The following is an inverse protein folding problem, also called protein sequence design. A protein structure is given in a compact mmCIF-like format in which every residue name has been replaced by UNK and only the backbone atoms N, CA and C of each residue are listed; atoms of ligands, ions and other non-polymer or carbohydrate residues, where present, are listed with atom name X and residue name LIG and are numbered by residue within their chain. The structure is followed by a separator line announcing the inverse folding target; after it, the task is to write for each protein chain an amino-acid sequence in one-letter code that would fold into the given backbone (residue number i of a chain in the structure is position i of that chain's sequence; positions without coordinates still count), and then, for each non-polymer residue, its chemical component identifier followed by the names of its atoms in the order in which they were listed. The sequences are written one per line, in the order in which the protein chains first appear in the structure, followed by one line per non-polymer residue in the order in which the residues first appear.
data_IF_741011065858
#
_entry.id   IF_741011065858
#
_cell.length_a   1.000
_cell.length_b   1.000
_cell.length_c   1.000
_cell.angle_alpha   90.00
_cell.angle_beta   90.00
_cell.angle_gamma   90.00
#
_symmetry.space_group_name_H-M   'P 1'
#
loop_
_entity.id
_entity.type
_entity.pdbx_description
1 polymer ?
#
# COMPACT_ATOMS: atom_id res chain seq x y z
N UNK A 1 32.87 16.29 -1.88
CA UNK A 1 33.15 16.79 -3.09
C UNK A 1 31.88 16.47 -4.10
N UNK A 2 30.79 17.03 -4.14
CA UNK A 2 29.73 16.98 -5.58
C UNK A 2 30.16 16.91 -7.35
N UNK A 3 29.76 15.63 -7.75
CA UNK A 3 30.74 15.89 -9.22
C UNK A 3 29.36 16.52 -9.88
N UNK A 4 29.57 17.66 -10.49
CA UNK A 4 28.48 18.64 -11.17
C UNK A 4 28.46 17.34 -12.77
N UNK A 5 27.14 17.32 -12.29
CA UNK A 5 25.81 16.45 -13.57
C UNK A 5 25.34 15.26 -12.36
N UNK A 6 25.96 15.27 -11.94
CA UNK A 6 25.75 13.95 -10.60
C UNK A 6 24.61 14.31 -9.33
N UNK A 7 25.02 15.41 -9.17
CA UNK A 7 23.85 16.49 -7.86
C UNK A 7 22.62 17.08 -8.46
N UNK A 8 21.32 17.31 -7.99
CA UNK A 8 20.29 17.36 -8.60
C UNK A 8 19.80 18.51 -7.56
N UNK A 9 18.93 19.55 -7.88
CA UNK A 9 18.78 20.46 -7.16
C UNK A 9 17.27 20.00 -7.39
N UNK A 10 16.40 19.62 -6.36
CA UNK A 10 14.88 19.69 -6.16
C UNK A 10 14.01 20.28 -5.38
N UNK A 11 13.30 21.13 -5.92
CA UNK A 11 12.01 21.51 -5.21
C UNK A 11 10.45 20.95 -5.45
N UNK A 12 9.60 20.61 -3.88
CA UNK A 12 8.71 20.57 -4.27
C UNK A 12 7.59 20.77 -3.40
N UNK A 13 6.24 20.73 -4.17
CA UNK A 13 4.81 21.30 -2.96
C UNK A 13 4.01 20.30 -2.91
N UNK A 14 4.09 19.31 -1.22
CA UNK A 14 2.84 18.85 -1.64
C UNK A 14 2.14 19.20 -0.52
N UNK A 15 0.45 19.21 -1.17
CA UNK A 15 -0.65 20.36 -0.36
C UNK A 15 -1.43 18.98 -0.56
N UNK A 16 -2.35 19.02 0.72
CA UNK A 16 -3.16 18.10 1.15
C UNK A 16 -4.15 18.58 1.88
N UNK A 17 -5.73 18.83 1.28
CA UNK A 17 -6.47 19.26 2.01
C UNK A 17 -8.11 18.05 2.51
N UNK A 18 -7.64 17.69 3.56
CA UNK A 18 -9.03 16.42 3.95
C UNK A 18 -9.66 16.95 5.26
N UNK A 19 -11.09 16.38 4.92
CA UNK A 19 -12.18 16.85 5.97
C UNK A 19 -12.80 15.36 6.68
N UNK A 20 -12.89 15.15 8.16
CA UNK A 20 -13.10 14.00 8.69
C UNK A 20 -14.29 13.71 9.23
N UNK A 21 -15.14 13.25 9.13
CA UNK A 21 -16.44 12.43 10.06
C UNK A 21 -16.27 11.32 10.63
N UNK A 22 -16.43 11.42 11.83
CA UNK A 22 -16.64 10.14 12.19
C UNK A 22 -17.84 10.00 13.59
N UNK A 23 -18.71 9.01 13.56
CA UNK A 23 -20.12 8.79 14.22
C UNK A 23 -19.53 7.04 14.69
N UNK A 24 -19.85 7.27 16.15
CA UNK A 24 -19.85 5.55 17.13
C UNK A 24 -20.63 5.15 18.06
N UNK A 25 -21.48 4.21 18.24
CA UNK A 25 -22.52 4.15 18.94
C UNK A 25 -22.67 2.91 19.12
N UNK A 26 -22.90 2.41 20.70
CA UNK A 26 -23.04 0.91 21.06
C UNK A 26 -24.27 0.93 21.45
N UNK A 27 -25.14 0.08 21.17
CA UNK A 27 -26.68 -0.17 21.62
C UNK A 27 -26.58 -1.89 22.31
N UNK A 28 -26.50 -2.37 22.93
CA UNK A 28 -26.10 -3.42 24.07
C UNK A 28 -24.99 -4.00 23.56
N UNK A 29 -24.64 -5.35 23.28
CA UNK A 29 -23.96 -6.18 22.84
C UNK A 29 -23.89 -5.51 20.92
N UNK A 30 -24.22 -4.56 20.84
CA UNK A 30 -24.30 -4.12 19.44
C UNK A 30 -23.28 -2.74 19.60
N UNK A 31 -22.05 -2.87 18.67
CA UNK A 31 -21.39 -1.66 18.27
C UNK A 31 -21.43 -1.02 17.11
N UNK A 32 -21.29 -0.03 16.46
CA UNK A 32 -20.70 0.18 15.04
C UNK A 32 -19.88 1.87 14.98
N UNK A 33 -18.89 2.20 14.30
CA UNK A 33 -18.03 3.10 13.95
C UNK A 33 -18.44 3.60 12.45
N UNK A 34 -18.88 4.91 12.17
CA UNK A 34 -18.80 5.04 10.88
C UNK A 34 -18.40 5.75 10.32
N UNK A 35 -16.96 6.15 9.41
CA UNK A 35 -16.16 7.50 9.09
C UNK A 35 -16.41 7.48 7.64
N UNK A 36 -16.46 8.67 7.41
CA UNK A 36 -16.25 9.39 5.97
C UNK A 36 -15.11 10.24 6.10
N UNK A 37 -13.94 10.14 5.11
CA UNK A 37 -12.88 10.84 4.98
C UNK A 37 -13.00 11.54 3.38
N UNK A 38 -13.28 12.96 3.39
CA UNK A 38 -12.98 13.74 2.08
C UNK A 38 -11.71 14.21 1.55
N UNK A 39 -10.86 14.03 0.70
CA UNK A 39 -9.63 14.50 0.15
C UNK A 39 -9.38 14.89 -1.14
N UNK A 40 -8.43 15.82 -1.05
CA UNK A 40 -8.16 16.13 -2.28
C UNK A 40 -6.44 16.80 -2.20
N UNK A 41 -5.63 16.44 -3.17
CA UNK A 41 -4.20 16.96 -3.23
C UNK A 41 -3.27 17.27 -4.69
N UNK A 42 -2.26 18.02 -3.77
CA UNK A 42 -1.93 18.47 -5.40
C UNK A 42 -0.12 18.05 -4.67
N UNK A 43 0.45 17.51 -5.88
CA UNK A 43 2.13 17.33 -5.41
C UNK A 43 2.00 18.63 -6.90
N UNK A 44 3.08 19.18 -6.53
CA UNK A 44 4.57 20.00 -7.76
C UNK A 44 5.69 19.58 -7.80
N UNK A 45 6.30 19.32 -8.33
CA UNK A 45 8.15 18.81 -8.43
C UNK A 45 8.45 19.85 -9.47
N UNK A 46 9.94 19.75 -8.90
CA UNK A 46 10.78 20.79 -9.68
C UNK A 46 12.00 20.65 -9.83
N UNK A 47 12.79 19.86 -10.90
CA UNK A 47 13.84 19.72 -10.99
C UNK A 47 14.64 20.86 -11.39
N UNK A 48 15.01 21.65 -10.80
CA UNK A 48 16.00 22.97 -11.13
C UNK A 48 16.83 22.76 -12.10
N UNK A 49 17.98 21.73 -11.68
CA UNK A 49 18.82 21.73 -12.80
C UNK A 49 18.78 20.66 -13.95
N UNK A 50 17.21 20.66 -14.43
CA UNK A 50 17.09 20.36 -15.67
C UNK A 50 15.85 21.09 -16.43
N UNK A 51 15.55 21.83 -15.34
CA UNK A 51 14.15 22.90 -15.79
C UNK A 51 13.03 21.93 -16.12
N UNK A 52 12.60 20.77 -15.70
CA UNK A 52 11.47 20.06 -15.76
C UNK A 52 10.67 20.08 -14.60
N UNK A 53 9.51 20.26 -14.37
CA UNK A 53 8.29 20.37 -13.95
C UNK A 53 7.76 18.95 -13.61
N UNK A 54 7.05 18.73 -13.04
CA UNK A 54 5.89 17.03 -12.88
C UNK A 54 4.96 17.65 -11.99
N UNK A 55 3.70 17.39 -11.77
CA UNK A 55 2.91 17.39 -10.97
C UNK A 55 2.10 16.02 -10.82
N UNK A 56 1.09 16.20 -9.38
CA UNK A 56 0.29 14.91 -9.54
C UNK A 56 -1.17 15.55 -8.78
N UNK A 57 -2.17 15.03 -9.21
CA UNK A 57 -3.04 15.91 -8.60
C UNK A 57 -4.34 14.94 -8.51
N UNK A 58 -5.02 14.93 -7.19
CA UNK A 58 -6.38 14.10 -7.48
C UNK A 58 -7.18 15.17 -6.74
N UNK A 59 -8.06 15.41 -7.31
CA UNK A 59 -8.84 16.72 -6.99
C UNK A 59 -10.22 16.79 -6.27
N UNK A 60 -10.71 15.19 -5.88
CA UNK A 60 -11.35 14.78 -4.75
C UNK A 60 -11.81 13.34 -4.61
N UNK A 61 -11.40 12.63 -3.38
CA UNK A 61 -11.20 11.19 -3.22
C UNK A 61 -12.26 11.17 -1.91
N UNK A 62 -12.95 10.15 -1.74
CA UNK A 62 -13.74 9.63 -0.60
C UNK A 62 -13.39 8.33 -0.13
N UNK A 63 -12.78 7.76 1.45
CA UNK A 63 -12.54 7.36 2.04
C UNK A 63 -13.59 6.70 3.00
N UNK A 64 -14.81 6.19 2.74
CA UNK A 64 -15.78 5.39 3.69
C UNK A 64 -14.85 4.70 4.45
N UNK A 65 -15.27 4.55 5.79
CA UNK A 65 -14.73 3.23 6.65
C UNK A 65 -16.13 2.69 7.46
N UNK A 66 -16.10 1.51 7.99
CA UNK A 66 -17.20 0.55 8.63
C UNK A 66 -16.32 0.21 9.53
N UNK A 67 -16.80 -0.13 10.73
CA UNK A 67 -16.28 -0.84 11.78
C UNK A 67 -17.53 -1.46 12.68
N UNK A 68 -18.32 -2.55 12.51
CA UNK A 68 -19.00 -3.38 12.99
C UNK A 68 -18.66 -4.42 13.95
N UNK A 69 -18.82 -4.55 14.99
CA UNK A 69 -18.81 -5.60 16.18
C UNK A 69 -20.03 -5.70 17.02
N UNK A 70 -20.08 -7.37 17.29
CA UNK A 70 -21.07 -7.97 17.82
C UNK A 70 -20.64 -8.77 18.91
N UNK A 71 -20.97 -8.00 19.74
CA UNK A 71 -20.64 -9.37 21.40
C UNK A 71 -21.66 -10.57 21.69
N UNK A 72 -21.00 -11.50 21.28
CA UNK A 72 -21.36 -12.72 21.07
C UNK A 72 -21.35 -13.11 22.58
N UNK A 73 -20.43 -12.95 23.47
CA UNK A 73 -20.77 -13.48 25.00
C UNK A 73 -19.68 -12.23 25.31
N UNK A 74 -19.61 -12.33 27.03
CA UNK A 74 -18.21 -11.84 27.75
C UNK A 74 -16.94 -11.91 27.12
N UNK A 75 -16.83 -13.16 26.66
CA UNK A 75 -15.29 -13.54 25.86
C UNK A 75 -15.61 -13.20 24.48
N UNK A 76 -16.21 -13.18 23.67
CA UNK A 76 -15.92 -13.93 22.67
C UNK A 76 -17.29 -12.58 21.83
N UNK A 77 -16.68 -12.09 20.26
CA UNK A 77 -17.14 -11.12 19.70
C UNK A 77 -16.92 -11.32 18.17
N UNK A 78 -17.62 -11.15 17.26
CA UNK A 78 -17.59 -11.16 15.45
C UNK A 78 -17.42 -9.54 15.41
N UNK A 79 -16.29 -9.02 14.42
CA UNK A 79 -16.01 -7.71 13.81
C UNK A 79 -15.83 -7.93 12.09
N UNK A 80 -16.61 -7.04 11.62
CA UNK A 80 -17.09 -6.52 10.18
C UNK A 80 -16.37 -5.41 9.86
N UNK A 81 -15.20 -5.11 9.25
CA UNK A 81 -14.60 -4.05 8.70
C UNK A 81 -14.57 -3.71 7.41
N UNK A 82 -14.71 -2.42 6.99
CA UNK A 82 -14.64 -1.84 5.83
C UNK A 82 -14.02 -0.82 5.69
N UNK A 83 -12.73 -0.69 4.70
CA UNK A 83 -12.15 0.76 4.72
C UNK A 83 -11.73 0.81 3.11
N UNK A 84 -11.33 2.05 2.85
CA UNK A 84 -10.74 2.77 1.58
C UNK A 84 -9.95 3.63 2.27
N UNK A 85 -8.43 3.20 1.77
CA UNK A 85 -7.15 4.19 1.75
C UNK A 85 -6.51 3.99 0.46
N UNK A 86 -5.92 5.21 0.40
CA UNK A 86 -5.02 6.28 -0.78
C UNK A 86 -3.50 5.30 -0.35
N UNK A 87 -2.84 4.93 -1.79
CA UNK A 87 -1.16 5.39 -1.42
C UNK A 87 -0.67 6.09 -2.35
N UNK A 88 0.29 6.98 -2.04
CA UNK A 88 0.62 8.07 -3.11
C UNK A 88 1.93 8.06 -3.55
N UNK A 89 2.18 7.73 -4.70
CA UNK A 89 3.76 7.61 -4.67
C UNK A 89 4.16 8.70 -4.19
N UNK A 90 5.73 7.85 -4.17
CA UNK A 90 6.55 8.65 -2.52
C UNK A 90 7.84 9.20 -3.94
N UNK A 91 8.28 10.57 -3.11
CA UNK A 91 9.50 11.43 -4.10
C UNK A 91 10.04 10.18 -5.00
N UNK A 92 10.74 9.13 -4.13
CA UNK A 92 12.11 8.26 -5.09
C UNK A 92 11.05 7.56 -6.36
N UNK A 93 9.93 7.53 -6.27
CA UNK A 93 8.76 6.76 -7.15
C UNK A 93 8.84 8.01 -8.08
N UNK A 94 8.61 8.90 -8.25
CA UNK A 94 8.38 10.12 -8.88
C UNK A 94 9.64 10.43 -9.40
N UNK A 95 10.84 10.66 -8.97
CA UNK A 95 12.01 11.51 -9.39
C UNK A 95 12.16 10.84 -10.84
N UNK A 96 12.11 11.86 -11.84
CA UNK A 96 13.10 10.73 -13.53
C UNK A 96 14.20 11.01 -13.37
N UNK A 97 15.11 10.95 -12.41
CA UNK A 97 16.25 11.02 -12.72
C UNK A 97 17.15 9.70 -12.70
N UNK A 98 18.05 8.78 -13.14
CA UNK A 98 18.64 8.16 -13.00
C UNK A 98 19.83 8.00 -12.10
N UNK A 99 19.72 6.68 -11.20
CA UNK A 99 20.21 6.79 -10.16
C UNK A 99 21.52 5.57 -10.50
N UNK A 100 22.61 6.36 -10.50
CA UNK A 100 24.23 5.62 -11.12
C UNK A 100 24.75 5.23 -9.98
N UNK A 101 24.17 4.68 -8.58
CA UNK A 101 24.96 4.71 -7.74
C UNK A 101 25.15 3.01 -8.24
N UNK A 102 24.21 1.98 -8.38
CA UNK A 102 24.73 0.60 -9.10
C UNK A 102 24.95 0.93 -10.59
N UNK A 103 26.07 0.39 -11.22
CA UNK A 103 25.87 0.48 -12.51
C UNK A 103 25.38 -0.47 -13.10
N UNK A 104 25.29 -1.37 -12.70
CA UNK A 104 24.36 -2.74 -12.86
C UNK A 104 23.57 -2.88 -12.66
N UNK A 105 22.44 -1.76 -12.10
CA UNK A 105 21.15 -1.56 -11.69
C UNK A 105 20.60 -0.21 -11.47
N UNK A 106 20.25 0.33 -12.65
CA UNK A 106 19.90 1.09 -13.29
C UNK A 106 18.37 2.12 -12.36
N UNK A 107 18.39 2.94 -11.51
CA UNK A 107 17.00 3.22 -11.22
C UNK A 107 16.75 4.35 -11.56
N UNK A 108 15.43 4.57 -11.88
CA UNK A 108 14.69 5.74 -12.33
C UNK A 108 12.77 5.59 -11.98
N UNK A 109 12.92 7.08 -11.28
CA UNK A 109 11.36 7.31 -10.87
C UNK A 109 10.60 7.38 -12.45
N UNK A 110 9.53 7.17 -12.10
CA UNK A 110 7.94 7.53 -12.92
C UNK A 110 7.32 9.04 -12.31
N UNK A 111 7.01 10.12 -13.02
CA UNK A 111 6.60 10.54 -12.57
C UNK A 111 5.27 10.72 -13.12
N UNK A 112 4.45 10.01 -13.72
CA UNK A 112 3.66 9.67 -14.52
C UNK A 112 2.85 8.36 -13.44
N UNK A 113 3.33 8.15 -12.30
CA UNK A 113 2.51 6.93 -11.59
C UNK A 113 1.45 8.48 -11.04
N UNK A 114 0.45 7.21 -11.03
CA UNK A 114 -1.17 7.42 -10.24
C UNK A 114 -1.16 7.42 -8.51
N UNK A 115 -1.71 7.91 -8.15
CA UNK A 115 -1.95 7.23 -6.12
C UNK A 115 -2.92 5.82 -6.57
N UNK A 116 -2.93 4.76 -6.09
CA UNK A 116 -3.03 3.76 -5.84
C UNK A 116 -4.33 3.84 -4.35
N UNK A 117 -5.80 3.19 -5.28
CA UNK A 117 -6.69 2.67 -3.80
C UNK A 117 -6.95 1.45 -3.88
N UNK A 118 -6.83 1.01 -1.99
CA UNK A 118 -7.06 0.15 -1.64
C UNK A 118 -8.59 -0.44 -1.08
N UNK A 119 -9.14 -1.06 -1.16
CA UNK A 119 -10.29 -1.36 -0.49
C UNK A 119 -10.42 -2.56 0.18
N UNK A 120 -10.54 -2.63 1.53
CA UNK A 120 -10.21 -4.02 2.54
C UNK A 120 -11.10 -4.15 3.47
N UNK A 121 -11.65 -5.50 2.77
CA UNK A 121 -12.95 -6.08 4.00
C UNK A 121 -12.11 -6.49 4.66
N UNK A 122 -12.75 -7.00 6.07
CA UNK A 122 -12.26 -7.57 7.22
C UNK A 122 -13.20 -8.35 8.27
N UNK A 123 -13.35 -10.02 8.12
CA UNK A 123 -14.27 -9.90 9.04
C UNK A 123 -13.83 -10.92 10.26
N UNK A 124 -13.29 -10.86 11.73
CA UNK A 124 -12.90 -11.43 12.28
C UNK A 124 -13.81 -12.15 13.49
N UNK A 125 -13.77 -12.88 14.29
CA UNK A 125 -14.02 -13.45 15.16
C UNK A 125 -12.46 -13.82 15.78
N UNK A 126 -13.04 -13.26 17.54
CA UNK A 126 -12.50 -13.30 18.33
C UNK A 126 -12.75 -14.37 19.96
N UNK A 127 -11.82 -14.74 20.71
CA UNK A 127 -12.55 -15.40 21.63
C UNK A 127 -11.51 -15.71 22.93
N UNK A 128 -11.37 -14.87 23.84
CA UNK A 128 -10.80 -14.63 24.73
C UNK A 128 -11.45 -15.88 25.79
N UNK A 129 -10.78 -16.98 25.57
CA UNK A 129 -11.67 -18.30 26.58
C UNK A 129 -11.13 -18.35 27.95
N UNK A 130 -9.76 -17.94 28.40
CA UNK A 130 -9.53 -17.90 29.66
C UNK A 130 -8.58 -16.63 29.99
N UNK A 131 -8.33 -16.43 30.97
CA UNK A 131 -6.87 -15.01 31.62
C UNK A 131 -5.87 -15.43 31.28
N UNK A 132 -5.82 -14.38 30.01
CA UNK A 132 -4.49 -14.41 29.21
C UNK A 132 -4.22 -15.00 28.02
N UNK A 133 -5.70 -15.92 27.60
CA UNK A 133 -5.75 -16.94 26.60
C UNK A 133 -6.62 -16.23 25.80
N UNK A 134 -5.92 -16.28 24.26
CA UNK A 134 -7.20 -15.50 23.70
C UNK A 134 -6.78 -15.62 21.75
N UNK A 135 -8.13 -16.20 21.25
CA UNK A 135 -7.74 -16.70 19.55
C UNK A 135 -8.66 -15.17 18.80
N UNK A 136 -7.83 -15.20 17.81
CA UNK A 136 -8.79 -13.96 16.85
C UNK A 136 -8.44 -14.97 15.21
N UNK A 137 -9.18 -14.67 14.38
CA UNK A 137 -9.25 -15.55 13.33
C UNK A 137 -9.66 -14.27 12.15
N UNK A 138 -8.88 -13.83 11.41
CA UNK A 138 -9.56 -12.83 10.72
C UNK A 138 -9.35 -13.12 9.23
N UNK A 139 -10.62 -13.10 8.45
CA UNK A 139 -10.77 -13.36 6.94
C UNK A 139 -10.69 -11.94 6.15
N UNK A 140 -10.16 -12.13 5.25
CA UNK A 140 -9.71 -10.19 4.73
C UNK A 140 -9.90 -10.60 3.17
N UNK A 141 -10.47 -9.51 2.26
CA UNK A 141 -10.28 -9.23 1.13
C UNK A 141 -9.99 -8.25 0.97
N UNK A 142 -8.61 -7.49 0.15
CA UNK A 142 -8.27 -6.54 -0.50
C UNK A 142 -7.78 -6.02 -2.13
N UNK A 143 -8.87 -5.25 -2.25
CA UNK A 143 -9.15 -4.83 -3.53
C UNK A 143 -7.68 -3.75 -3.94
N UNK A 144 -6.88 -3.69 -4.82
CA UNK A 144 -5.92 -1.98 -4.95
C UNK A 144 -6.50 -2.11 -6.37
N UNK A 145 -6.92 -0.69 -6.80
CA UNK A 145 -6.14 0.09 -8.45
C UNK A 145 -5.97 0.92 -8.52
N UNK A 146 -5.09 0.87 -9.61
CA UNK A 146 -3.54 1.18 -9.62
C UNK A 146 -2.05 1.34 -9.25
N UNK A 147 -2.21 -0.33 -8.64
CA UNK A 147 -1.14 -1.04 -8.08
C UNK A 147 0.20 -0.11 -8.77
N UNK A 148 0.92 0.14 -7.71
CA UNK A 148 2.15 0.76 -7.86
C UNK A 148 3.05 -0.57 -8.28
N UNK A 149 4.02 -1.00 -9.05
CA UNK A 149 4.27 -2.20 -8.95
C UNK A 149 5.72 -1.79 -9.62
N UNK A 150 6.70 -2.43 -8.74
CA UNK A 150 8.32 -2.21 -10.11
C UNK A 150 7.96 -2.67 -11.38
N UNK A 151 8.84 -2.32 -12.24
CA UNK A 151 8.46 -2.62 -13.64
C UNK A 151 10.20 -2.30 -14.35
N UNK A 152 10.50 -3.04 -15.35
CA UNK A 152 11.69 -3.56 -15.90
C UNK A 152 11.71 -3.14 -17.30
N UNK A 153 12.32 -2.52 -17.94
CA UNK A 153 12.30 -2.25 -19.54
C UNK A 153 13.84 -2.11 -19.69
N UNK A 154 14.15 -2.19 -21.07
CA UNK A 154 15.39 -1.92 -22.10
C UNK A 154 15.20 -0.75 -22.44
N UNK A 155 16.42 -0.07 -22.08
CA UNK A 155 16.61 1.37 -22.98
C UNK A 155 18.22 1.93 -23.44
N UNK A 156 18.44 2.75 -24.13
CA UNK A 156 19.81 2.82 -24.66
C UNK A 156 20.53 3.30 -23.43
N UNK A 157 21.60 3.16 -23.20
CA UNK A 157 22.73 3.55 -22.23
C UNK A 157 22.49 4.82 -21.68
N UNK A 158 22.36 5.87 -20.70
CA UNK A 158 22.13 6.88 -21.01
C UNK A 158 23.84 7.37 -20.31
N UNK A 159 24.64 6.64 -19.66
CA UNK A 159 25.75 6.54 -20.10
C UNK A 159 26.55 6.96 -21.96
N UNK A 160 26.73 8.43 -22.31
CA UNK A 160 27.27 8.98 -23.89
C UNK A 160 27.73 8.11 -24.42
N UNK A 161 28.83 7.57 -23.46
CA UNK A 161 30.21 7.28 -23.84
C UNK A 161 30.07 5.57 -24.16
N UNK A 162 28.92 4.82 -24.16
CA UNK A 162 28.42 3.72 -24.24
C UNK A 162 27.27 3.69 -24.99
N UNK A 163 27.01 2.75 -26.44
CA UNK A 163 26.03 2.70 -27.84
C UNK A 163 25.12 1.36 -27.33
N UNK A 164 25.70 0.66 -26.24
CA UNK A 164 25.14 -0.58 -25.65
C UNK A 164 23.68 0.11 -25.01
N UNK A 165 22.58 -1.39 -25.05
CA UNK A 165 21.23 -1.23 -23.87
C UNK A 165 21.67 -1.45 -22.74
N UNK A 166 20.79 -0.98 -21.64
CA UNK A 166 20.91 -1.46 -20.29
C UNK A 166 19.25 -1.99 -19.72
N UNK A 167 19.06 -2.62 -19.11
CA UNK A 167 17.59 -2.49 -18.02
C UNK A 167 17.85 -1.27 -16.86
N UNK A 168 16.86 -1.09 -16.74
CA UNK A 168 16.38 0.63 -15.88
C UNK A 168 15.10 -0.24 -14.92
N UNK A 169 15.23 -0.07 -14.12
CA UNK A 169 13.99 -0.50 -12.79
C UNK A 169 13.48 0.86 -12.50
N UNK A 170 12.60 0.72 -12.77
CA UNK A 170 11.42 1.72 -12.48
C UNK A 170 9.92 1.49 -11.86
N UNK A 171 8.93 2.49 -11.95
CA UNK A 171 7.55 1.75 -11.27
C UNK A 171 6.48 2.29 -12.28
N UNK A 172 5.42 1.19 -12.25
CA UNK A 172 4.35 2.27 -12.85
C UNK A 172 2.94 1.41 -12.42
N UNK A 173 1.74 1.93 -12.97
CA UNK A 173 0.66 1.71 -12.39
C UNK A 173 0.01 -0.21 -13.06
N UNK A 174 -0.11 -0.80 -12.44
CA UNK A 174 -0.65 -2.26 -12.59
C UNK A 174 -1.70 -1.78 -12.49
N UNK A 175 -3.02 -2.22 -13.34
CA UNK A 175 -4.22 -1.95 -13.39
C UNK A 175 -5.05 -2.59 -12.16
N UNK A 176 -5.01 -3.65 -11.63
CA UNK A 176 -5.04 -3.99 -10.44
C UNK A 176 -4.61 -5.44 -9.80
N UNK A 177 -4.28 -5.44 -8.14
CA UNK A 177 -4.55 -6.47 -7.20
C UNK A 177 -5.45 -6.84 -6.78
N UNK A 178 -5.76 -8.83 -6.31
CA UNK A 178 -6.82 -9.06 -5.33
C UNK A 178 -5.63 -9.31 -4.42
N UNK A 179 -5.98 -9.61 -3.30
CA UNK A 179 -5.46 -10.50 -1.92
C UNK A 179 -6.64 -10.72 -1.21
N UNK A 180 -6.98 -12.15 -1.30
CA UNK A 180 -7.68 -12.90 -0.22
C UNK A 180 -6.93 -13.70 0.96
N UNK A 181 -7.04 -13.79 1.94
CA UNK A 181 -6.88 -14.36 3.09
C UNK A 181 -7.41 -14.99 4.65
N UNK A 182 -7.01 -15.49 4.92
CA UNK A 182 -6.90 -16.16 6.26
C UNK A 182 -5.73 -15.55 7.59
N UNK A 183 -5.92 -14.92 8.53
CA UNK A 183 -5.18 -14.62 9.62
C UNK A 183 -5.37 -15.12 10.79
N UNK A 184 -4.49 -16.36 11.35
CA UNK A 184 -4.98 -16.73 13.00
C UNK A 184 -4.06 -16.21 13.84
N UNK A 185 -4.05 -15.69 15.05
CA UNK A 185 -3.31 -15.37 15.81
C UNK A 185 -3.98 -15.98 17.35
N UNK A 186 -3.04 -16.74 17.65
CA UNK A 186 -3.34 -17.60 19.48
C UNK A 186 -2.45 -16.65 20.03
N UNK A 187 -2.76 -16.01 21.62
CA UNK A 187 -2.43 -15.91 22.62
C UNK A 187 -2.37 -16.51 23.51
N UNK A 188 -1.17 -17.65 23.85
CA UNK A 188 -1.70 -18.65 24.90
C UNK A 188 -0.50 -18.59 26.15
N UNK A 189 -1.26 -18.59 27.45
CA UNK A 189 -0.33 -18.97 28.74
C UNK A 189 0.09 -20.21 29.28
N UNK A 190 0.97 -20.88 28.69
CA UNK A 190 0.91 -22.36 29.00
C UNK A 190 1.84 -22.45 30.14
N UNK A 191 2.50 -21.56 30.48
CA UNK A 191 2.98 -21.76 32.25
C UNK A 191 2.75 -20.15 32.97
N UNK A 192 2.91 -20.28 34.46
CA UNK A 192 2.90 -18.83 34.61
C UNK A 192 4.41 -17.67 34.01
N UNK A 193 5.32 -18.29 33.54
CA UNK A 193 6.63 -17.89 32.73
C UNK A 193 6.74 -17.87 31.73
N UNK A 194 5.74 -18.79 31.17
CA UNK A 194 6.20 -18.66 29.83
C UNK A 194 4.39 -18.53 28.86
N UNK A 195 4.67 -17.38 27.86
CA UNK A 195 3.31 -16.70 26.86
C UNK A 195 4.26 -17.14 25.65
N UNK A 196 3.39 -17.39 24.55
CA UNK A 196 3.37 -17.75 23.02
C UNK A 196 2.18 -16.87 22.25
N UNK A 197 2.71 -16.11 21.57
CA UNK A 197 1.82 -15.72 20.29
C UNK A 197 2.02 -16.54 18.91
N UNK A 198 1.41 -17.14 18.87
CA UNK A 198 1.64 -17.76 17.33
C UNK A 198 0.62 -17.09 16.46
N UNK A 199 1.32 -16.70 15.26
CA UNK A 199 0.64 -16.17 14.04
C UNK A 199 0.66 -16.89 12.86
N UNK A 200 -0.12 -16.93 11.85
CA UNK A 200 -0.10 -17.71 10.90
C UNK A 200 -1.02 -16.84 9.70
N UNK A 201 -0.54 -16.56 8.52
CA UNK A 201 -1.21 -16.10 7.15
C UNK A 201 -1.23 -16.47 6.86
N UNK A 202 -2.56 -17.08 5.70
CA UNK A 202 -2.25 -17.82 4.50
C UNK A 202 -3.05 -16.86 3.73
N UNK A 203 -2.85 -16.78 2.35
CA UNK A 203 -3.12 -15.86 1.45
C UNK A 203 -3.18 -16.24 -0.11
N UNK A 204 -3.97 -15.48 -0.88
CA UNK A 204 -3.60 -15.53 -2.67
C UNK A 204 -3.28 -14.06 -3.01
N UNK A 205 -2.32 -14.11 -3.40
CA UNK A 205 -2.36 -12.61 -4.40
C UNK A 205 -2.31 -12.73 -5.88
N UNK A 206 -3.10 -12.04 -6.00
CA UNK A 206 -3.23 -11.84 -7.66
C UNK A 206 -3.42 -10.59 -8.28
N UNK A 207 -2.27 -10.40 -9.42
CA UNK A 207 -1.76 -9.32 -10.20
C UNK A 207 -2.27 -9.33 -11.33
N UNK A 208 -2.83 -8.20 -11.82
CA UNK A 208 -3.42 -7.92 -13.16
C UNK A 208 -2.58 -6.67 -13.96
N UNK A 209 -1.33 -6.94 -14.49
CA UNK A 209 -0.47 -6.40 -15.28
C UNK A 209 -0.36 -6.36 -16.76
N UNK A 210 -1.62 -7.10 -17.26
CA UNK A 210 -1.78 -6.64 -18.77
C UNK A 210 -1.53 -5.33 -19.82
N UNK A 211 -1.80 -4.33 -18.93
CA UNK A 211 -1.57 -2.95 -19.44
C UNK A 211 -0.34 -2.37 -19.55
N UNK A 212 0.56 -3.04 -18.62
CA UNK A 212 2.37 -2.93 -18.82
C UNK A 212 2.75 -3.65 -20.30
N UNK A 213 4.21 -2.83 -20.55
CA UNK A 213 4.46 -3.95 -21.40
C UNK A 213 4.95 -4.64 -21.13
N UNK A 214 4.58 -6.61 -21.86
CA UNK A 214 4.95 -7.59 -21.61
C UNK A 214 4.68 -8.02 -20.28
N UNK A 215 3.60 -6.90 -19.31
CA UNK A 215 2.98 -7.75 -18.26
C UNK A 215 2.22 -8.70 -18.46
N UNK A 216 2.15 -9.83 -17.13
CA UNK A 216 1.14 -10.58 -17.39
C UNK A 216 0.55 -10.64 -16.11
N UNK A 217 -0.74 -11.35 -16.11
CA UNK A 217 -1.48 -11.45 -14.94
C UNK A 217 -0.66 -12.99 -14.06
N UNK A 218 -0.74 -12.53 -12.82
CA UNK A 218 0.15 -13.68 -12.19
C UNK A 218 -0.84 -13.69 -10.84
N UNK A 219 -0.63 -14.66 -10.37
CA UNK A 219 -1.34 -15.43 -9.47
C UNK A 219 -0.21 -16.18 -8.14
N UNK A 220 -0.34 -16.16 -7.09
CA UNK A 220 0.75 -16.25 -5.80
C UNK A 220 -0.24 -16.61 -4.81
N UNK A 221 0.01 -18.22 -4.43
CA UNK A 221 -0.38 -18.12 -2.88
C UNK A 221 0.58 -18.72 -2.63
N UNK A 222 0.39 -17.83 -0.94
CA UNK A 222 1.60 -18.29 0.15
C UNK A 222 1.16 -18.38 1.54
N UNK A 223 2.19 -18.55 1.91
CA UNK A 223 2.04 -18.51 3.86
C UNK A 223 3.44 -18.25 4.57
N UNK A 224 2.87 -17.37 5.85
CA UNK A 224 3.76 -17.30 6.91
C UNK A 224 3.53 -16.98 8.79
#
# INVERSE_FOLDING_TARGET
MLIPGLSNNYEFNDAVYAAYTTYSQQIKDFSFQLGMRIESSEYNGNLISQNKTFDNKFPFSLFPSAFLSYRLTDKQDIQLNYSRKINRPNFFQLIPFIDYTDSLNLTKGNPDLIPEFTNLVEFSYQNQYKANNSFLATLYFRNTDNLITRFQYRDINPNPGKTDSVIISTYANANKSYTYGLELTGKNKIAKWWDITTSINLFNATLEAGNLEGGVDNSLFSWF
#
